data_IF_627095686783
#
_entry.id   IF_627095686783
#
_cell.length_a   1.000
_cell.length_b   1.000
_cell.length_c   1.000
_cell.angle_alpha   90.00
_cell.angle_beta   90.00
_cell.angle_gamma   90.00
#
_symmetry.space_group_name_H-M   'P 1'
#
loop_
_entity.id
_entity.type
_entity.pdbx_description
1 polymer ?
#
# COMPACT_ATOMS: atom_id res chain seq x y z
N UNK A 1 -15.29 -0.89 8.89
CA UNK A 1 -14.65 0.56 7.99
C UNK A 1 -13.09 0.09 7.35
N UNK A 2 -13.01 0.25 5.99
CA UNK A 2 -11.49 -0.15 5.62
C UNK A 2 -10.39 1.01 5.63
N UNK A 3 -9.53 0.62 6.09
CA UNK A 3 -8.02 1.48 6.36
C UNK A 3 -7.03 1.48 5.32
N UNK A 4 -6.80 1.91 3.77
CA UNK A 4 -6.18 1.97 3.25
C UNK A 4 -4.56 2.55 3.19
N UNK A 5 -3.52 2.06 3.33
CA UNK A 5 -2.01 2.80 3.75
C UNK A 5 -1.20 2.77 2.44
N UNK A 6 -0.54 4.18 2.40
CA UNK A 6 0.36 4.15 1.24
C UNK A 6 1.39 5.00 1.67
N UNK A 7 2.98 4.39 2.19
CA UNK A 7 3.85 5.69 2.42
C UNK A 7 4.05 7.00 1.38
N UNK A 8 3.75 6.65 0.17
CA UNK A 8 3.94 7.37 -0.93
C UNK A 8 2.55 8.57 -0.92
N UNK A 9 3.15 9.67 -1.17
CA UNK A 9 1.69 10.33 -1.07
C UNK A 9 1.09 11.01 -2.52
N UNK A 10 1.73 10.13 -3.19
CA UNK A 10 1.14 10.63 -4.76
C UNK A 10 0.11 9.23 -5.16
N UNK A 11 0.81 8.46 -4.99
CA UNK A 11 0.06 6.78 -4.35
C UNK A 11 -1.48 6.92 -4.12
N UNK A 12 -0.96 7.74 -2.12
CA UNK A 12 -2.59 7.97 -1.50
C UNK A 12 -3.23 8.62 -2.33
N UNK A 13 -2.97 9.72 -2.91
CA UNK A 13 -3.82 10.58 -3.93
C UNK A 13 -4.70 9.87 -5.01
N UNK A 14 -3.94 8.68 -5.55
CA UNK A 14 -4.79 8.01 -6.78
C UNK A 14 -5.74 7.17 -5.73
N UNK A 15 -5.34 6.28 -4.25
CA UNK A 15 -6.20 6.02 -4.01
C UNK A 15 -7.47 6.57 -3.46
N UNK A 16 -7.60 8.09 -2.95
CA UNK A 16 -8.16 8.80 -2.84
C UNK A 16 -9.61 8.72 -4.24
N UNK A 17 -8.93 9.24 -4.90
CA UNK A 17 -9.41 9.45 -6.62
C UNK A 17 -9.84 8.15 -7.12
N UNK A 18 -9.85 7.18 -7.07
CA UNK A 18 -10.39 5.48 -7.11
C UNK A 18 -11.43 5.54 -6.89
N UNK A 19 -10.91 5.34 -4.76
CA UNK A 19 -12.07 4.90 -4.05
C UNK A 19 -13.24 5.78 -3.85
N UNK A 20 -12.58 6.93 -3.59
CA UNK A 20 -13.69 8.21 -2.80
C UNK A 20 -14.66 9.28 -3.89
N UNK A 21 -13.73 9.02 -5.06
CA UNK A 21 -14.38 9.47 -6.40
C UNK A 21 -14.94 9.16 -7.27
N UNK A 22 -14.06 7.72 -7.46
CA UNK A 22 -14.65 7.29 -8.65
C UNK A 22 -15.75 6.06 -8.26
N UNK A 23 -15.42 5.28 -7.31
CA UNK A 23 -16.58 4.05 -6.65
C UNK A 23 -17.25 4.26 -5.24
N UNK A 24 -17.49 5.50 -5.26
CA UNK A 24 -18.10 6.21 -3.94
C UNK A 24 -18.03 5.33 -2.62
N UNK A 25 -16.76 4.72 -2.50
CA UNK A 25 -17.16 3.78 -1.14
C UNK A 25 -17.15 4.47 0.27
N UNK A 26 -18.39 4.34 0.68
CA UNK A 26 -18.77 5.27 1.93
C UNK A 26 -17.82 4.77 3.23
N UNK A 27 -17.45 4.02 3.44
CA UNK A 27 -16.71 3.48 4.52
C UNK A 27 -15.09 3.22 4.29
N UNK A 28 -14.13 4.21 3.63
CA UNK A 28 -12.89 3.60 3.45
C UNK A 28 -12.10 4.93 3.84
N UNK A 29 -11.15 4.93 4.39
CA UNK A 29 -10.04 6.12 4.98
C UNK A 29 -8.65 5.64 4.37
N UNK A 30 -8.22 7.19 3.57
CA UNK A 30 -6.65 6.58 3.37
C UNK A 30 -5.32 7.09 4.08
N UNK A 31 -4.64 6.52 4.95
CA UNK A 31 -3.79 7.07 5.41
C UNK A 31 -2.38 6.99 4.94
N UNK A 32 -1.38 8.01 5.17
CA UNK A 32 0.02 7.74 4.71
C UNK A 32 1.00 7.89 6.03
N UNK A 33 1.31 6.79 6.21
CA UNK A 33 2.50 6.19 6.98
C UNK A 33 2.98 5.19 7.01
N UNK A 34 4.21 4.81 7.55
CA UNK A 34 5.66 4.07 7.24
C UNK A 34 4.93 2.65 8.04
N UNK A 35 4.22 1.59 7.26
CA UNK A 35 3.75 0.81 7.67
C UNK A 35 4.20 -0.19 8.52
N UNK A 36 5.96 -0.42 8.62
CA UNK A 36 6.89 -0.74 9.39
C UNK A 36 7.07 -0.17 10.87
N UNK A 37 6.30 0.71 10.93
CA UNK A 37 6.25 2.18 12.38
C UNK A 37 4.75 2.36 12.68
N UNK A 38 3.99 1.84 12.01
CA UNK A 38 2.35 2.19 12.16
C UNK A 38 2.10 2.13 13.47
N UNK A 39 1.30 3.66 13.81
CA UNK A 39 0.75 3.58 15.61
C UNK A 39 -0.14 2.82 15.91
N UNK A 40 -0.58 2.16 16.89
CA UNK A 40 -1.53 2.31 17.48
C UNK A 40 -2.66 3.13 17.44
N UNK A 41 -3.81 2.80 16.01
CA UNK A 41 -4.64 3.79 16.07
C UNK A 41 -5.67 3.31 17.33
N UNK A 42 -6.46 4.69 17.95
CA UNK A 42 -7.35 4.97 18.84
C UNK A 42 -8.78 4.65 18.20
N UNK A 43 -9.45 3.85 18.71
CA UNK A 43 -11.16 4.19 18.99
C UNK A 43 -11.93 5.50 19.63
N UNK A 44 -13.36 5.35 19.58
CA UNK A 44 -13.99 6.65 19.94
C UNK A 44 -13.57 7.02 21.98
N UNK A 45 -13.18 5.69 22.31
CA UNK A 45 -12.96 5.06 23.91
C UNK A 45 -11.50 5.46 23.90
N UNK A 46 -10.84 5.71 23.13
CA UNK A 46 -9.11 6.00 23.21
C UNK A 46 -8.47 3.97 23.29
N UNK A 47 -9.75 3.38 23.15
CA UNK A 47 -9.33 2.14 22.82
C UNK A 47 -8.62 1.83 21.79
N UNK A 48 -7.38 0.54 21.75
CA UNK A 48 -6.74 0.62 20.52
C UNK A 48 -7.67 -0.33 19.91
N UNK A 49 -7.86 0.32 18.44
CA UNK A 49 -8.28 -0.10 17.05
C UNK A 49 -7.26 -1.52 16.56
N UNK A 50 -8.45 -2.43 16.35
CA UNK A 50 -8.30 -3.67 16.20
C UNK A 50 -8.79 -3.96 14.28
N UNK A 51 -8.08 -4.71 13.58
CA UNK A 51 -8.38 -5.63 12.94
C UNK A 51 -8.63 -6.33 12.43
N UNK A 52 -9.70 -7.17 11.99
CA UNK A 52 -10.51 -8.17 11.26
C UNK A 52 -9.44 -9.18 10.57
N UNK A 53 -8.95 -8.11 9.68
CA UNK A 53 -7.91 -8.75 8.77
C UNK A 53 -7.34 -7.91 8.13
N UNK A 54 -5.82 -8.31 8.13
CA UNK A 54 -4.65 -7.47 7.39
C UNK A 54 -4.29 -8.00 5.95
N UNK A 55 -4.26 -7.21 5.08
CA UNK A 55 -3.76 -7.26 3.49
C UNK A 55 -2.42 -6.66 3.41
N UNK A 56 -1.05 -6.95 3.34
CA UNK A 56 -0.16 -6.21 3.10
C UNK A 56 0.34 -6.81 1.65
N UNK A 57 0.37 -5.55 0.65
CA UNK A 57 0.98 -5.84 -0.17
C UNK A 57 2.27 -5.13 -0.37
N UNK A 58 3.72 -5.51 -0.50
CA UNK A 58 4.67 -5.78 0.48
C UNK A 58 5.42 -5.49 -1.28
N UNK A 59 6.83 -4.38 -0.98
CA UNK A 59 7.98 -4.17 -2.12
C UNK A 59 8.48 -5.94 -1.73
N UNK A 60 8.49 -6.27 -3.49
CA UNK A 60 9.43 -7.09 -3.49
C UNK A 60 10.63 -6.95 -4.41
N UNK A 61 10.95 -8.01 -4.89
CA UNK A 61 11.83 -8.46 -6.30
C UNK A 61 11.39 -7.74 -7.60
N UNK A 62 10.14 -7.79 -7.31
CA UNK A 62 9.64 -7.34 -8.88
C UNK A 62 9.49 -8.46 -9.89
N UNK A 63 10.54 -9.64 -10.37
CA UNK A 63 10.60 -10.63 -11.08
C UNK A 63 9.40 -10.82 -11.68
N UNK A 64 8.46 -10.76 -11.23
CA UNK A 64 6.84 -11.23 -11.25
C UNK A 64 6.22 -10.40 -12.59
N UNK A 65 6.99 -9.42 -12.30
CA UNK A 65 6.25 -8.06 -13.35
C UNK A 65 7.19 -8.15 -14.89
N UNK A 66 8.11 -8.80 -15.00
CA UNK A 66 8.38 -9.09 -16.45
C UNK A 66 7.85 -9.16 -17.41
N UNK A 67 6.53 -9.86 -17.72
CA UNK A 67 5.52 -9.76 -18.38
C UNK A 67 4.60 -8.42 -18.61
N UNK A 68 4.41 -7.74 -17.70
CA UNK A 68 4.11 -6.54 -17.98
C UNK A 68 5.23 -5.36 -18.43
N UNK A 69 6.48 -5.48 -18.21
CA UNK A 69 7.34 -4.61 -18.21
C UNK A 69 8.70 -5.40 -19.19
N UNK A 70 8.29 -5.87 -20.24
CA UNK A 70 9.28 -6.53 -21.22
C UNK A 70 10.87 -5.88 -21.10
N UNK A 71 10.78 -4.89 -20.97
CA UNK A 71 12.62 -4.26 -20.98
C UNK A 71 13.14 -4.82 -19.98
N UNK A 72 12.67 -5.22 -18.99
CA UNK A 72 12.79 -5.15 -17.58
C UNK A 72 13.59 -6.45 -17.93
N UNK A 73 13.09 -7.90 -18.53
CA UNK A 73 13.57 -9.35 -18.94
C UNK A 73 15.33 -9.35 -19.35
N UNK A 74 15.95 -8.26 -19.91
CA UNK A 74 17.17 -8.46 -19.97
C UNK A 74 18.31 -7.41 -19.29
N UNK A 75 17.74 -6.78 -18.37
CA UNK A 75 18.68 -6.12 -17.53
C UNK A 75 17.92 -6.66 -15.92
N UNK A 76 17.00 -7.06 -15.47
CA UNK A 76 17.24 -7.80 -14.37
C UNK A 76 18.58 -8.50 -13.49
N UNK A 77 18.43 -8.04 -12.64
CA UNK A 77 20.03 -9.45 -11.72
C UNK A 77 19.29 -9.38 -10.06
N UNK A 78 19.65 -10.49 -9.77
CA UNK A 78 19.21 -10.18 -7.98
C UNK A 78 19.67 -8.71 -7.47
N UNK A 79 20.63 -8.33 -7.66
CA UNK A 79 20.97 -6.73 -7.49
C UNK A 79 20.04 -5.43 -7.68
N UNK A 80 19.56 -5.57 -8.60
CA UNK A 80 17.92 -4.77 -8.39
C UNK A 80 16.74 -5.27 -7.63
N UNK A 81 16.53 -6.57 -7.58
CA UNK A 81 15.76 -6.98 -6.27
C UNK A 81 15.96 -6.59 -5.10
N UNK A 82 17.23 -6.45 -4.83
CA UNK A 82 17.51 -5.86 -3.38
C UNK A 82 17.54 -4.55 -3.73
N UNK A 83 17.97 -3.75 -4.21
CA UNK A 83 17.71 -2.14 -4.32
C UNK A 83 16.13 -1.48 -4.47
N UNK A 84 15.04 -2.59 -4.31
CA UNK A 84 13.89 -2.00 -3.98
C UNK A 84 13.21 -1.89 -2.83
N UNK A 85 13.91 -3.13 -1.65
CA UNK A 85 13.47 -3.18 -0.64
C UNK A 85 14.64 -1.84 1.05
#
# INVERSE_FOLDING_TARGET
MLIANDVDKKRCYMLIHQTLKRFHTANCAVICEDAARMPVLKGKNDEPLKFDRVLCDVICSGDGTLRKNPEIWTKWTPQDGLGLH
#
